data_IF_287827183517
#
_entry.id   IF_287827183517
#
_cell.length_a   1.000
_cell.length_b   1.000
_cell.length_c   1.000
_cell.angle_alpha   90.00
_cell.angle_beta   90.00
_cell.angle_gamma   90.00
#
_symmetry.space_group_name_H-M   'P 1'
#
loop_
_entity.id
_entity.type
_entity.pdbx_description
1 polymer ?
#
# COMPACT_ATOMS: atom_id res chain seq x y z
N UNK A 1 0.12 75.24 1.80
CA UNK A 1 0.93 74.28 0.83
C UNK A 1 1.58 73.47 1.96
N UNK A 2 1.24 72.13 2.52
CA UNK A 2 1.88 70.98 2.88
C UNK A 2 0.58 69.98 2.67
N UNK A 3 0.62 69.15 1.47
CA UNK A 3 0.00 67.99 1.10
C UNK A 3 0.72 66.59 1.77
N UNK A 4 -0.32 66.02 2.44
CA UNK A 4 -0.09 64.73 2.83
C UNK A 4 -1.11 63.77 1.79
N UNK A 5 -0.29 63.13 1.26
CA UNK A 5 -0.36 61.63 0.46
C UNK A 5 -0.39 60.81 0.91
N UNK A 6 -1.60 60.01 0.91
CA UNK A 6 -2.12 58.97 0.90
C UNK A 6 -1.05 58.00 -0.13
N UNK A 7 -0.36 56.88 0.37
CA UNK A 7 0.03 55.77 -0.63
C UNK A 7 -0.13 54.42 -0.22
N UNK A 8 -0.98 53.79 -1.34
CA UNK A 8 -1.37 52.64 -1.46
C UNK A 8 0.06 51.42 -1.45
N UNK A 9 -0.08 50.45 -1.43
CA UNK A 9 0.55 49.25 -1.81
C UNK A 9 0.97 48.17 -0.54
N UNK A 10 -0.73 47.13 -0.01
CA UNK A 10 0.22 45.73 0.62
C UNK A 10 0.94 44.92 -0.79
N UNK A 11 1.97 44.83 -0.53
CA UNK A 11 2.46 44.16 -1.70
C UNK A 11 2.46 42.83 -1.17
N UNK A 12 1.35 42.00 -2.73
CA UNK A 12 1.54 40.74 -2.78
C UNK A 12 2.59 39.74 -2.03
N UNK A 13 2.31 39.06 -1.52
CA UNK A 13 3.13 37.92 -1.29
C UNK A 13 3.59 37.11 -2.20
N UNK A 14 4.63 37.17 -2.80
CA UNK A 14 4.82 36.07 -3.86
C UNK A 14 4.67 35.04 -3.33
N UNK A 15 3.92 34.18 -3.83
CA UNK A 15 3.67 32.49 -3.61
C UNK A 15 4.93 31.72 -4.79
N UNK A 16 6.10 30.98 -3.45
CA UNK A 16 6.57 30.32 -4.37
C UNK A 16 5.73 29.13 -5.51
N UNK A 17 5.96 29.33 -6.42
CA UNK A 17 5.28 28.42 -7.36
C UNK A 17 6.45 26.94 -7.55
N UNK A 18 7.59 27.12 -6.73
CA UNK A 18 8.81 26.41 -7.57
C UNK A 18 8.74 25.12 -6.30
N UNK A 19 8.22 25.51 -5.35
CA UNK A 19 7.86 24.11 -4.61
C UNK A 19 6.31 23.44 -4.61
N UNK A 20 5.56 24.05 -5.36
CA UNK A 20 4.22 23.44 -5.62
C UNK A 20 4.37 21.89 -6.44
N UNK A 21 5.75 22.22 -7.00
CA UNK A 21 6.01 20.68 -7.34
C UNK A 21 6.31 19.56 -6.40
N UNK A 22 6.79 20.03 -5.25
CA UNK A 22 7.27 19.33 -4.32
C UNK A 22 5.79 19.21 -3.21
N UNK A 23 4.85 19.98 -2.84
CA UNK A 23 3.41 19.60 -2.43
C UNK A 23 2.78 18.96 -3.57
N UNK A 24 3.01 17.49 -3.77
CA UNK A 24 2.53 16.78 -4.31
C UNK A 24 0.99 15.98 -3.21
N UNK A 25 -0.21 16.52 -3.74
CA UNK A 25 -1.62 16.17 -2.93
C UNK A 25 -1.61 15.25 -2.08
N UNK A 26 -1.00 15.10 -1.09
CA UNK A 26 -0.79 13.53 0.06
C UNK A 26 -2.35 12.97 -0.42
N UNK A 27 -2.08 12.01 -1.10
CA UNK A 27 -3.33 11.03 -1.18
C UNK A 27 -3.57 10.60 -0.08
N UNK A 28 -4.50 10.80 0.80
CA UNK A 28 -4.45 10.17 2.27
C UNK A 28 -4.20 8.21 2.03
N UNK A 29 -4.47 8.15 1.05
CA UNK A 29 -3.84 6.74 0.53
C UNK A 29 -3.15 5.76 0.60
N UNK A 30 -2.02 7.15 0.71
CA UNK A 30 -0.22 7.03 0.05
C UNK A 30 0.47 6.39 1.92
N UNK A 31 0.81 5.44 1.80
CA UNK A 31 1.16 5.41 3.32
C UNK A 31 2.57 4.08 3.09
N UNK A 32 3.77 5.46 4.16
CA UNK A 32 5.51 4.62 4.19
C UNK A 32 5.39 3.24 4.75
N UNK A 33 5.89 2.56 4.30
CA UNK A 33 5.99 1.21 4.37
C UNK A 33 7.36 0.97 5.13
N UNK A 34 6.48 0.22 6.51
CA UNK A 34 7.49 0.27 8.12
C UNK A 34 7.92 -1.60 8.16
N UNK A 35 8.57 -1.70 9.20
CA UNK A 35 8.85 -2.99 9.78
C UNK A 35 7.68 -3.25 10.36
N UNK A 36 6.95 -4.97 10.07
CA UNK A 36 5.89 -4.93 11.43
C UNK A 36 6.60 -5.87 12.80
N UNK A 37 6.27 -6.07 13.67
CA UNK A 37 6.19 -7.15 15.01
C UNK A 37 5.82 -8.18 14.63
N UNK A 38 4.40 -8.46 14.16
CA UNK A 38 4.03 -9.25 13.58
C UNK A 38 3.99 -10.35 12.30
N UNK A 39 4.80 -11.59 12.66
CA UNK A 39 4.84 -12.56 11.68
C UNK A 39 3.74 -13.15 10.78
N UNK A 40 2.65 -12.88 10.87
CA UNK A 40 1.56 -12.91 9.94
C UNK A 40 1.76 -12.58 8.17
N UNK A 41 1.80 -13.07 7.48
CA UNK A 41 1.99 -12.71 5.96
C UNK A 41 0.40 -12.64 5.54
N UNK A 42 -0.77 -12.44 6.17
CA UNK A 42 -1.77 -11.77 5.65
C UNK A 42 -2.44 -10.35 6.32
N UNK A 43 -1.75 -10.00 7.40
CA UNK A 43 -1.87 -9.04 8.59
C UNK A 43 -1.26 -7.52 8.41
N UNK A 44 -1.70 -6.65 7.77
CA UNK A 44 -1.09 -5.00 8.18
C UNK A 44 -1.45 -4.47 9.09
N UNK A 45 -0.91 -3.63 9.75
CA UNK A 45 -1.46 -2.63 11.16
C UNK A 45 -0.85 -1.31 10.58
N UNK A 46 -2.11 -0.58 10.59
CA UNK A 46 -1.75 0.91 10.72
C UNK A 46 -2.56 1.84 11.52
N UNK A 47 -2.68 3.36 11.82
CA UNK A 47 -3.03 3.98 12.99
C UNK A 47 -4.43 3.71 12.79
N UNK A 48 -5.52 3.92 14.19
CA UNK A 48 -6.84 3.84 13.88
C UNK A 48 -7.45 5.19 13.27
N UNK A 49 -6.76 6.17 13.00
CA UNK A 49 -6.90 7.45 12.85
C UNK A 49 -6.89 7.47 11.35
N UNK A 50 -5.71 6.52 10.83
CA UNK A 50 -5.57 6.73 9.30
C UNK A 50 -6.43 5.48 8.40
N UNK A 51 -7.09 4.56 9.64
CA UNK A 51 -8.48 4.14 9.10
C UNK A 51 -9.56 4.84 8.69
N UNK A 52 -10.05 5.21 9.98
CA UNK A 52 -11.22 6.32 10.06
C UNK A 52 -11.19 7.19 8.31
N UNK A 53 -9.92 7.92 8.03
CA UNK A 53 -9.84 8.49 7.30
C UNK A 53 -9.84 7.69 5.63
N UNK A 54 -9.66 6.33 6.14
CA UNK A 54 -10.26 5.90 4.68
C UNK A 54 -11.00 4.84 5.08
N UNK A 55 -11.78 5.13 5.64
CA UNK A 55 -13.24 4.14 5.94
C UNK A 55 -12.67 2.76 5.72
N UNK A 56 -11.87 2.41 6.48
CA UNK A 56 -11.81 1.28 6.90
C UNK A 56 -12.07 1.17 8.41
N UNK A 57 -12.39 -0.49 8.23
CA UNK A 57 -12.69 -0.90 9.55
C UNK A 57 -11.67 -1.86 10.24
N UNK A 58 -11.49 -2.61 11.45
CA UNK A 58 -11.11 -3.51 11.47
C UNK A 58 -11.18 -5.23 11.07
N UNK A 59 -10.49 -5.57 10.61
CA UNK A 59 -10.79 -6.70 10.19
C UNK A 59 -11.14 -6.71 8.14
N UNK A 60 -11.31 -5.35 8.11
CA UNK A 60 -11.03 -5.20 6.75
C UNK A 60 -10.20 -5.84 5.50
N UNK A 61 -10.63 -6.25 4.87
CA UNK A 61 -9.57 -6.59 3.38
C UNK A 61 -9.17 -5.17 2.34
N UNK A 62 -7.87 -5.05 2.54
CA UNK A 62 -7.31 -3.98 1.62
C UNK A 62 -6.80 -4.58 0.80
N UNK A 63 -6.53 -3.85 -0.52
CA UNK A 63 -5.72 -4.44 -1.99
C UNK A 63 -5.26 -3.06 -1.59
N UNK A 64 -3.33 -3.68 -1.20
CA UNK A 64 -2.43 -2.74 -1.78
C UNK A 64 -1.44 -2.86 -2.37
N UNK A 65 -1.84 -1.23 -3.64
CA UNK A 65 -0.78 -1.63 -4.67
C UNK A 65 0.24 -0.93 -4.66
N UNK A 66 1.54 -1.17 -5.32
CA UNK A 66 2.48 -0.40 -5.60
C UNK A 66 2.69 0.79 -6.75
N UNK A 67 2.43 1.89 -7.06
CA UNK A 67 2.50 2.34 -7.95
C UNK A 67 4.01 2.60 -8.01
N UNK A 68 4.80 1.86 -8.88
CA UNK A 68 6.14 2.03 -9.18
C UNK A 68 6.19 2.85 -10.48
N UNK A 69 5.06 4.15 -10.36
CA UNK A 69 5.27 5.00 -11.58
C UNK A 69 5.85 6.64 -11.13
N UNK A 70 6.58 6.63 -10.27
CA UNK A 70 7.26 7.37 -9.62
C UNK A 70 8.70 7.83 -10.53
N UNK A 71 8.82 7.84 -11.92
CA UNK A 71 9.96 9.01 -12.50
C UNK A 71 9.35 8.90 -14.16
N UNK A 72 8.11 8.45 -14.91
CA UNK A 72 8.01 9.14 -16.15
C UNK A 72 6.59 9.51 -16.38
N UNK A 73 5.97 10.06 -16.27
CA UNK A 73 4.91 10.95 -16.54
C UNK A 73 4.67 12.59 -16.10
N UNK A 74 5.42 13.30 -16.68
CA UNK A 74 4.93 14.50 -16.70
C UNK A 74 5.56 15.12 -18.28
N UNK A 75 4.53 15.59 -18.66
CA UNK A 75 4.64 16.36 -20.88
C UNK A 75 4.32 14.76 -21.71
N UNK A 76 4.00 15.16 -22.24
CA UNK A 76 3.22 14.35 -23.58
C UNK A 76 2.70 12.92 -23.78
N UNK A 77 1.31 13.47 -23.81
CA UNK A 77 0.78 12.08 -25.17
C UNK A 77 -0.45 11.07 -24.31
N UNK A 78 -1.54 11.38 -24.46
CA UNK A 78 -2.89 10.51 -24.16
C UNK A 78 -3.02 9.43 -25.25
N UNK A 79 -1.96 9.16 -25.94
CA UNK A 79 -1.84 7.75 -26.99
C UNK A 79 -1.13 6.50 -26.54
N UNK A 80 -0.45 7.14 -25.14
CA UNK A 80 0.72 5.60 -25.02
C UNK A 80 0.30 5.35 -23.92
N UNK A 81 -1.16 4.88 -23.62
CA UNK A 81 -1.79 4.37 -22.84
C UNK A 81 -2.03 2.69 -23.19
N UNK A 82 -1.70 2.28 -24.56
CA UNK A 82 -1.86 0.77 -24.71
C UNK A 82 -0.33 0.43 -25.22
N UNK A 83 0.73 0.50 -24.78
CA UNK A 83 1.63 0.35 -24.59
C UNK A 83 2.43 0.51 -23.44
N UNK A 84 1.52 0.46 -22.55
CA UNK A 84 1.84 0.19 -21.17
C UNK A 84 2.60 -1.02 -20.73
N UNK A 85 3.76 -0.91 -21.26
CA UNK A 85 4.58 -2.17 -20.71
C UNK A 85 3.98 -3.04 -19.49
N UNK A 86 3.81 -4.14 -19.86
CA UNK A 86 4.49 -5.49 -19.13
C UNK A 86 4.83 -5.61 -17.90
N UNK A 87 4.62 -4.69 -17.17
CA UNK A 87 4.91 -4.36 -15.35
C UNK A 87 3.55 -4.95 -14.56
N UNK A 88 3.77 -6.27 -14.50
CA UNK A 88 3.25 -7.15 -13.72
C UNK A 88 2.84 -6.39 -12.53
N UNK A 89 1.56 -5.83 -12.62
CA UNK A 89 1.17 -5.52 -11.64
C UNK A 89 1.08 -6.56 -10.29
N UNK A 90 1.86 -5.96 -9.04
CA UNK A 90 1.72 -6.92 -8.28
C UNK A 90 0.68 -6.19 -7.15
N UNK A 91 0.05 -6.82 -7.02
CA UNK A 91 -0.82 -6.42 -5.53
C UNK A 91 -1.20 -7.56 -4.94
N UNK A 92 -1.31 -7.04 -3.92
CA UNK A 92 -1.10 -7.98 -2.24
C UNK A 92 -2.81 -7.73 -1.89
N UNK A 93 -3.35 -8.78 -1.23
CA UNK A 93 -4.48 -8.63 -0.34
C UNK A 93 -4.30 -8.86 0.96
N UNK A 94 -4.73 -7.57 1.78
CA UNK A 94 -4.21 -8.04 2.79
C UNK A 94 -5.29 -7.63 4.08
N UNK A 95 -5.34 -7.92 5.10
CA UNK A 95 -6.88 -7.23 6.75
C UNK A 95 -5.84 -6.57 7.34
N UNK A 96 -6.64 -5.45 7.87
CA UNK A 96 -6.59 -4.02 8.08
C UNK A 96 -6.42 -4.49 9.47
N UNK A 97 -5.71 -4.14 10.49
CA UNK A 97 -5.46 -4.23 12.07
C UNK A 97 -5.02 -2.49 12.53
N UNK A 98 -5.86 -2.60 13.13
CA UNK A 98 -5.58 -0.97 14.19
C UNK A 98 -4.58 -1.27 15.12
N UNK A 99 -3.41 -0.58 15.07
CA UNK A 99 -2.49 -0.23 16.04
C UNK A 99 -2.11 1.07 16.59
N UNK A 100 -2.03 1.71 17.85
CA UNK A 100 -1.71 2.37 18.36
C UNK A 100 -0.51 3.01 18.69
N UNK A 101 0.25 1.98 18.04
CA UNK A 101 2.24 2.16 18.55
C UNK A 101 2.64 2.86 17.01
N UNK A 102 2.13 2.59 16.14
CA UNK A 102 2.25 3.27 14.22
C UNK A 102 1.97 4.58 14.24
N UNK A 103 2.99 5.11 13.36
CA UNK A 103 2.56 6.69 13.47
C UNK A 103 1.24 6.82 12.01
N UNK A 104 0.87 7.57 12.34
CA UNK A 104 -0.42 7.77 10.97
C UNK A 104 -0.05 7.79 9.51
N UNK A 105 1.09 8.17 9.38
CA UNK A 105 1.44 7.89 8.13
C UNK A 105 1.91 6.46 7.25
N UNK A 106 2.77 5.68 8.49
CA UNK A 106 3.05 4.11 8.19
C UNK A 106 2.26 3.38 8.10
N UNK A 107 2.43 2.34 7.46
CA UNK A 107 1.81 0.87 7.61
C UNK A 107 2.87 -0.24 7.64
N UNK A 108 2.92 -0.79 8.72
CA UNK A 108 3.78 -2.12 9.06
C UNK A 108 2.91 -3.11 8.17
N UNK A 109 3.91 -4.07 7.73
CA UNK A 109 4.00 -5.22 6.97
C UNK A 109 4.95 -6.24 6.97
N UNK A 110 4.25 -7.46 7.33
CA UNK A 110 5.88 -8.61 7.04
C UNK A 110 6.76 -8.41 6.22
N UNK A 111 8.13 -8.79 6.04
CA UNK A 111 8.63 -9.98 4.61
C UNK A 111 8.55 -10.29 3.69
N UNK A 112 7.56 -11.14 3.71
CA UNK A 112 7.15 -12.02 2.89
C UNK A 112 5.75 -10.32 2.31
N UNK A 113 5.05 -9.97 2.53
CA UNK A 113 4.42 -8.94 1.86
C UNK A 113 5.16 -7.72 1.31
N UNK A 114 6.28 -7.89 1.71
CA UNK A 114 7.32 -6.33 1.44
C UNK A 114 8.25 -7.32 0.16
N UNK A 115 8.36 -8.74 0.12
CA UNK A 115 9.00 -9.36 -1.31
C UNK A 115 7.86 -9.92 -2.18
N UNK A 116 6.68 -9.69 -1.74
CA UNK A 116 5.35 -10.27 -2.64
C UNK A 116 4.78 -8.84 -3.58
N UNK A 117 5.45 -7.59 -2.84
CA UNK A 117 5.55 -6.55 -3.69
C UNK A 117 6.59 -5.85 -4.50
N UNK A 118 7.91 -6.43 -4.38
CA UNK A 118 8.90 -5.98 -4.30
C UNK A 118 8.85 -4.11 -3.87
N UNK A 119 8.87 -4.26 -2.70
CA UNK A 119 8.99 -2.81 -1.82
C UNK A 119 10.18 -2.78 -0.94
N UNK A 120 10.76 -1.66 -0.43
CA UNK A 120 11.79 -1.53 0.60
C UNK A 120 11.10 -1.14 1.52
N UNK A 121 11.80 -0.67 2.58
CA UNK A 121 11.47 -0.25 3.92
C UNK A 121 11.61 1.35 3.64
N UNK A 122 10.82 1.96 4.03
CA UNK A 122 10.60 3.68 3.54
C UNK A 122 9.63 4.70 2.13
N UNK A 123 9.74 2.77 1.77
CA UNK A 123 8.69 3.03 0.25
C UNK A 123 7.37 3.60 0.45
N UNK A 124 6.81 4.57 -0.53
CA UNK A 124 5.52 4.74 -0.71
C UNK A 124 4.60 3.23 -1.46
N UNK A 125 3.08 3.08 -0.88
CA UNK A 125 2.64 2.14 -1.03
C UNK A 125 1.12 3.09 -1.09
N UNK A 126 0.19 2.50 -2.15
CA UNK A 126 -1.06 2.51 -2.27
C UNK A 126 -2.35 1.58 -1.57
N UNK A 127 -3.39 2.23 -0.65
CA UNK A 127 -4.36 1.37 -0.29
C UNK A 127 -5.29 1.32 -0.78
N UNK A 128 -6.31 0.35 -1.09
CA UNK A 128 -7.14 0.57 -1.49
C UNK A 128 -8.73 -0.70 -1.06
N UNK A 129 -9.76 -0.19 -0.29
CA UNK A 129 -10.55 -0.94 -0.05
C UNK A 129 -11.03 -2.13 -1.32
N UNK A 130 -11.24 -3.30 -0.35
CA UNK A 130 -11.82 -4.43 -1.45
C UNK A 130 -12.79 -5.05 -0.71
N UNK A 131 -14.00 -4.65 -1.42
CA UNK A 131 -14.64 -5.78 -0.18
C UNK A 131 -15.20 -6.64 -0.99
N UNK A 132 -15.37 -6.95 -2.40
CA UNK A 132 -15.54 -8.16 -3.42
C UNK A 132 -14.66 -9.03 -3.28
N UNK A 133 -14.31 -9.47 -2.67
CA UNK A 133 -13.32 -10.84 -2.04
C UNK A 133 -13.99 -12.23 -2.49
N UNK A 134 -14.50 -12.29 -3.04
CA UNK A 134 -15.29 -13.72 -3.71
C UNK A 134 -14.12 -14.92 -2.75
N UNK A 135 -14.95 -15.78 -2.27
CA UNK A 135 -14.15 -16.98 -1.55
C UNK A 135 -14.19 -18.17 -3.08
N UNK A 136 -12.87 -18.24 -3.34
CA UNK A 136 -12.16 -18.99 -4.11
C UNK A 136 -12.60 -20.67 -3.92
N UNK A 137 -12.79 -21.56 -5.12
CA UNK A 137 -13.32 -22.92 -5.07
C UNK A 137 -12.20 -23.98 -4.55
N UNK A 138 -11.10 -23.64 -5.44
CA UNK A 138 -10.30 -24.19 -5.71
C UNK A 138 -8.56 -23.29 -5.84
N UNK A 139 -7.41 -23.82 -5.22
CA UNK A 139 -6.41 -22.41 -5.37
C UNK A 139 -5.25 -23.95 -5.72
N UNK A 140 -4.80 -24.19 -6.83
CA UNK A 140 -3.32 -24.66 -6.73
C UNK A 140 -2.05 -23.64 -6.35
N UNK A 141 -1.38 -24.91 -5.61
CA UNK A 141 -0.17 -23.98 -4.67
C UNK A 141 0.96 -25.02 -5.15
N UNK A 142 2.42 -24.83 -5.73
CA UNK A 142 3.28 -25.33 -5.79
C UNK A 142 4.30 -24.52 -4.86
N UNK A 143 5.08 -26.18 -4.10
CA UNK A 143 6.59 -25.83 -3.69
C UNK A 143 6.92 -25.03 -4.28
N UNK A 144 8.24 -24.81 -3.45
CA UNK A 144 9.61 -24.39 -4.14
C UNK A 144 10.26 -25.19 -4.50
N UNK A 145 11.40 -25.57 -5.48
CA UNK A 145 12.01 -26.63 -5.15
C UNK A 145 13.15 -26.37 -4.90
N UNK A 146 13.61 -25.26 -4.30
CA UNK A 146 14.51 -25.22 -3.53
C UNK A 146 14.12 -25.50 -1.92
N UNK A 147 12.79 -25.77 -1.80
CA UNK A 147 12.32 -26.44 -0.34
C UNK A 147 12.00 -27.62 -0.07
N UNK A 148 12.06 -28.26 -1.29
CA UNK A 148 11.93 -29.58 -0.99
C UNK A 148 12.53 -30.64 -1.15
N UNK A 149 13.59 -30.32 -0.62
CA UNK A 149 15.04 -31.13 -0.52
C UNK A 149 14.90 -31.99 0.68
N UNK A 150 14.30 -33.28 1.13
CA UNK A 150 14.44 -33.86 2.26
C UNK A 150 13.06 -34.22 3.07
N UNK A 151 12.36 -33.30 2.49
CA UNK A 151 10.51 -33.31 2.75
C UNK A 151 10.10 -34.78 1.90
N UNK A 152 9.64 -35.64 2.46
CA UNK A 152 8.63 -36.80 2.90
C UNK A 152 6.87 -37.09 3.30
N UNK A 153 6.53 -37.03 2.50
CA UNK A 153 4.74 -36.96 3.29
C UNK A 153 3.97 -36.33 2.29
N UNK A 154 2.66 -35.82 2.55
CA UNK A 154 1.75 -35.15 1.65
C UNK A 154 2.10 -33.98 2.59
N UNK A 155 3.19 -33.09 2.15
CA UNK A 155 2.97 -31.10 2.39
C UNK A 155 1.71 -30.32 2.76
N UNK A 156 0.55 -30.81 1.99
CA UNK A 156 -1.02 -30.46 2.37
C UNK A 156 -1.63 -30.32 3.68
N UNK A 157 -1.35 -31.10 4.50
CA UNK A 157 -1.94 -32.00 5.53
C UNK A 157 -0.89 -31.23 6.68
N UNK A 158 0.14 -31.25 6.47
CA UNK A 158 1.30 -30.62 7.38
C UNK A 158 1.37 -29.00 7.65
N UNK A 159 1.41 -28.28 6.27
CA UNK A 159 1.38 -26.87 6.38
C UNK A 159 0.72 -25.88 5.91
N UNK A 160 -0.03 -26.47 4.90
CA UNK A 160 -1.34 -25.33 3.98
C UNK A 160 -2.39 -25.93 5.52
N UNK A 161 -3.19 -26.48 5.91
CA UNK A 161 -4.34 -27.05 6.89
C UNK A 161 -3.84 -26.44 8.12
N UNK A 162 -2.55 -25.89 8.61
CA UNK A 162 -2.11 -25.59 9.62
C UNK A 162 -2.66 -23.58 9.53
N UNK A 163 -1.65 -23.30 8.54
CA UNK A 163 -1.62 -22.00 7.86
C UNK A 163 -3.50 -21.45 7.31
N UNK A 164 -3.97 -22.69 6.69
CA UNK A 164 -5.20 -21.62 6.31
C UNK A 164 -6.70 -22.01 7.32
N UNK A 165 -6.59 -22.74 8.26
CA UNK A 165 -7.60 -23.06 8.89
C UNK A 165 -7.88 -21.49 9.88
N UNK A 166 -6.79 -20.94 9.89
CA UNK A 166 -7.44 -19.33 10.25
C UNK A 166 -7.80 -18.28 9.48
N UNK A 167 -7.82 -18.60 8.32
CA UNK A 167 -7.76 -17.56 7.18
C UNK A 167 -9.59 -17.72 6.87
N UNK A 168 -9.83 -16.29 6.96
CA UNK A 168 -11.67 -16.05 6.98
C UNK A 168 -12.37 -16.18 5.63
N UNK A 169 -11.28 -16.38 4.70
CA UNK A 169 -11.30 -16.73 3.29
C UNK A 169 -11.54 -17.52 2.70
N UNK A 170 -10.73 -18.69 3.43
CA UNK A 170 -10.31 -20.03 2.88
C UNK A 170 -10.35 -20.48 3.86
N UNK A 171 -12.06 -21.53 3.50
CA UNK A 171 -11.99 -23.01 3.39
C UNK A 171 -11.06 -23.96 2.34
N UNK A 172 -10.36 -24.89 3.12
CA UNK A 172 -9.95 -25.90 2.04
C UNK A 172 -10.65 -27.00 2.75
#
# INVERSE_FOLDING_TARGET
MSDQAESSGSKGAKKDFSTAILERKKSPNRLIVDEAVNDDNSVVAMHPDTMEKLQLFRGDTILIKVNFSIFFRDVVEDVLLSLKCCKKRKDTVCIALADEECEEPKIRMNKVVRSNLRVRLGDIVSVHQCADVKYGKRVHILPLDDTIEGLTGDLFDAYLKRKFANLPSVRL
#
